data_IF_843580561904
#
_entry.id   IF_843580561904
#
_cell.length_a   1.000
_cell.length_b   1.000
_cell.length_c   1.000
_cell.angle_alpha   90.00
_cell.angle_beta   90.00
_cell.angle_gamma   90.00
#
_symmetry.space_group_name_H-M   'P 1'
#
loop_
_entity.id
_entity.type
_entity.pdbx_description
1 polymer ?
#
# COMPACT_ATOMS: atom_id res chain seq x y z
N UNK A 1 -4.20 -6.38 -0.10
CA UNK A 1 -3.80 -7.80 -1.13
C UNK A 1 -3.30 -7.46 -2.82
N UNK A 2 -4.32 -6.63 -3.40
CA UNK A 2 -3.72 -6.48 -4.62
C UNK A 2 -2.40 -6.12 -5.54
N UNK A 3 -1.80 -5.25 -4.30
CA UNK A 3 -0.26 -4.52 -4.29
C UNK A 3 0.21 -6.47 -3.73
N UNK A 4 -0.05 -6.88 -2.58
CA UNK A 4 1.00 -8.13 -2.21
C UNK A 4 1.10 -9.12 -3.67
N UNK A 5 -0.10 -9.61 -4.14
CA UNK A 5 0.02 -10.45 -4.83
C UNK A 5 0.68 -9.81 -6.44
N UNK A 6 0.87 -8.38 -6.98
CA UNK A 6 1.65 -8.42 -7.35
C UNK A 6 3.06 -8.39 -7.17
N UNK A 7 3.93 -7.59 -6.00
CA UNK A 7 4.83 -7.46 -5.68
C UNK A 7 5.40 -8.92 -5.46
N UNK A 8 4.21 -9.94 -4.67
CA UNK A 8 4.90 -11.47 -4.80
C UNK A 8 5.37 -11.93 -6.20
N UNK A 9 4.60 -11.84 -7.21
CA UNK A 9 4.65 -11.76 -8.70
C UNK A 9 5.74 -11.43 -9.23
N UNK A 10 5.96 -10.66 -8.81
CA UNK A 10 7.51 -9.99 -9.40
C UNK A 10 8.68 -10.85 -8.92
N UNK A 11 8.28 -10.74 -7.61
CA UNK A 11 9.84 -12.44 -6.83
C UNK A 11 9.51 -13.54 -7.39
N UNK A 12 8.53 -13.79 -7.55
CA UNK A 12 8.31 -15.36 -8.31
C UNK A 12 8.96 -15.53 -9.63
N UNK A 13 8.62 -14.29 -10.33
CA UNK A 13 9.47 -14.67 -11.43
C UNK A 13 11.05 -13.92 -11.70
N UNK A 14 11.10 -13.28 -10.78
CA UNK A 14 13.11 -13.04 -10.24
C UNK A 14 13.44 -14.28 -9.81
N UNK A 15 13.08 -15.13 -9.68
CA UNK A 15 13.17 -16.15 -8.90
C UNK A 15 13.27 -17.87 -9.25
N UNK A 16 12.17 -17.84 -10.31
CA UNK A 16 11.96 -18.66 -11.01
C UNK A 16 10.66 -19.83 -10.09
N UNK A 17 10.34 -19.58 -8.98
CA UNK A 17 9.46 -19.54 -8.41
C UNK A 17 7.62 -19.38 -8.66
N UNK A 18 7.16 -19.36 -9.69
CA UNK A 18 6.25 -18.92 -10.49
C UNK A 18 5.37 -20.58 -10.23
N UNK A 19 5.34 -21.45 -9.68
CA UNK A 19 4.49 -22.80 -9.55
C UNK A 19 3.88 -22.20 -7.52
N UNK A 20 4.93 -21.78 -6.93
CA UNK A 20 4.83 -21.24 -6.07
C UNK A 20 3.85 -20.28 -4.93
N UNK A 21 3.97 -19.55 -6.21
CA UNK A 21 2.72 -18.18 -6.38
C UNK A 21 1.08 -18.47 -5.92
N UNK A 22 0.34 -17.93 -5.06
CA UNK A 22 1.02 -16.94 -4.66
C UNK A 22 1.22 -16.16 -3.14
N UNK A 23 0.57 -17.38 -2.15
CA UNK A 23 1.52 -17.11 -0.55
C UNK A 23 2.46 -17.98 -0.69
N UNK A 24 3.95 -17.50 -0.34
CA UNK A 24 5.09 -18.59 -0.36
C UNK A 24 5.72 -17.81 0.24
N UNK A 25 7.26 -18.22 0.90
CA UNK A 25 7.96 -17.75 1.71
C UNK A 25 9.26 -17.61 0.36
N UNK A 26 8.95 -16.70 -0.05
CA UNK A 26 10.08 -15.87 -0.66
C UNK A 26 11.74 -16.00 -0.65
N UNK A 27 11.98 -15.73 0.94
CA UNK A 27 13.28 -15.96 1.49
C UNK A 27 13.57 -17.13 1.60
N UNK A 28 12.63 -18.44 1.01
CA UNK A 28 13.50 -19.73 0.90
C UNK A 28 14.13 -19.80 -0.50
N UNK A 29 13.28 -18.76 -1.58
CA UNK A 29 13.37 -18.79 -2.81
C UNK A 29 15.13 -17.74 -3.47
N UNK A 30 14.94 -17.16 -2.13
CA UNK A 30 16.09 -15.96 -2.51
C UNK A 30 17.47 -16.68 -1.51
N UNK A 31 17.13 -17.34 -0.57
CA UNK A 31 18.45 -18.12 0.19
C UNK A 31 17.88 -19.37 0.99
N UNK A 32 18.14 -20.60 0.70
CA UNK A 32 17.17 -21.69 0.78
C UNK A 32 17.87 -21.75 2.53
N UNK A 33 19.29 -21.68 3.07
CA UNK A 33 19.80 -21.55 4.01
C UNK A 33 19.25 -20.74 5.27
N UNK A 34 18.69 -19.28 4.83
CA UNK A 34 17.77 -18.49 5.70
C UNK A 34 17.25 -19.04 7.26
N UNK A 35 17.81 -19.00 8.18
CA UNK A 35 17.65 -19.41 9.78
C UNK A 35 16.61 -18.49 10.07
N UNK A 36 15.46 -17.94 10.78
CA UNK A 36 14.71 -17.15 11.89
C UNK A 36 15.24 -17.27 12.83
N UNK A 37 16.08 -16.23 13.60
CA UNK A 37 16.52 -16.20 15.45
C UNK A 37 15.63 -17.53 16.00
N UNK A 38 16.32 -18.36 16.80
CA UNK A 38 15.60 -19.02 17.73
C UNK A 38 14.42 -18.47 18.40
N UNK A 39 14.83 -17.74 19.22
CA UNK A 39 14.15 -16.45 19.84
C UNK A 39 13.06 -15.96 19.44
N UNK A 40 13.20 -15.42 17.86
CA UNK A 40 11.92 -15.20 17.47
C UNK A 40 11.68 -15.85 16.75
N UNK A 41 11.92 -16.78 16.21
CA UNK A 41 11.00 -18.35 15.89
C UNK A 41 10.25 -18.69 17.17
N UNK A 42 10.36 -18.91 17.73
CA UNK A 42 9.59 -19.28 19.38
C UNK A 42 8.41 -18.07 19.79
N UNK A 43 9.06 -17.11 20.11
CA UNK A 43 8.15 -15.94 19.64
C UNK A 43 6.69 -15.90 18.67
N UNK A 44 7.24 -16.06 17.75
CA UNK A 44 6.44 -16.01 16.36
C UNK A 44 5.36 -17.14 16.57
N UNK A 45 5.77 -18.51 17.00
CA UNK A 45 4.88 -19.55 17.00
C UNK A 45 4.12 -19.59 18.41
N UNK A 46 4.52 -18.86 19.23
CA UNK A 46 3.38 -18.53 20.21
C UNK A 46 2.08 -17.86 20.04
N UNK A 47 2.63 -16.61 19.31
CA UNK A 47 1.69 -15.76 18.81
C UNK A 47 0.73 -16.71 17.79
N UNK A 48 1.61 -16.54 16.95
CA UNK A 48 0.80 -17.55 15.98
C UNK A 48 -0.24 -18.84 16.11
N UNK A 49 -0.12 -19.09 17.56
CA UNK A 49 -0.91 -20.64 17.92
C UNK A 49 -2.40 -20.34 18.34
N UNK A 50 -2.57 -18.89 18.43
CA UNK A 50 -4.01 -18.87 18.52
C UNK A 50 -4.66 -17.78 17.01
N UNK A 51 -3.97 -17.89 16.13
CA UNK A 51 -4.34 -17.32 15.23
C UNK A 51 -5.10 -17.92 14.30
N UNK A 52 -6.13 -16.92 13.72
CA UNK A 52 -7.04 -17.77 12.62
C UNK A 52 -7.01 -16.61 11.50
N UNK A 53 -6.90 -17.00 10.38
CA UNK A 53 -7.02 -18.67 9.12
C UNK A 53 -5.23 -19.24 9.24
N UNK A 54 -4.96 -20.46 8.82
CA UNK A 54 -3.94 -20.90 8.66
C UNK A 54 -2.74 -20.54 8.18
N UNK A 55 -3.86 -20.00 6.65
CA UNK A 55 -3.46 -18.98 5.72
C UNK A 55 -2.36 -17.87 6.38
N UNK A 56 -3.17 -16.68 7.10
CA UNK A 56 -2.10 -16.03 7.55
C UNK A 56 -0.92 -16.08 8.38
N UNK A 57 -1.20 -17.53 9.50
CA UNK A 57 0.03 -18.05 9.92
C UNK A 57 1.42 -18.24 8.67
N UNK A 58 0.85 -18.79 7.43
CA UNK A 58 1.85 -19.05 6.63
C UNK A 58 2.71 -18.11 6.18
N UNK A 59 2.24 -16.89 5.82
CA UNK A 59 2.41 -15.54 5.10
C UNK A 59 2.98 -14.87 6.20
N UNK A 60 2.52 -14.69 7.79
CA UNK A 60 3.75 -14.09 8.80
C UNK A 60 4.82 -14.82 8.79
N UNK A 61 4.88 -15.70 9.04
CA UNK A 61 6.30 -17.05 9.14
C UNK A 61 7.26 -16.37 8.24
N UNK A 62 6.62 -16.39 6.96
CA UNK A 62 7.20 -15.76 5.39
C UNK A 62 7.97 -14.43 6.11
N UNK A 63 7.04 -13.46 6.23
CA UNK A 63 7.64 -11.88 6.29
C UNK A 63 8.33 -12.02 7.34
N UNK A 64 8.50 -13.08 8.72
CA UNK A 64 9.23 -12.97 9.66
C UNK A 64 10.74 -13.46 9.27
N UNK A 65 10.69 -14.28 7.90
CA UNK A 65 11.80 -14.81 7.55
C UNK A 65 12.64 -14.23 6.53
N UNK A 66 11.79 -13.33 5.68
CA UNK A 66 11.85 -11.91 5.22
C UNK A 66 12.90 -10.53 5.72
N UNK A 67 12.34 -10.73 6.85
CA UNK A 67 12.97 -9.57 7.54
C UNK A 67 14.31 -10.01 7.94
N UNK A 68 14.47 -11.44 8.51
CA UNK A 68 15.83 -11.94 9.03
C UNK A 68 16.46 -11.59 7.84
N UNK A 69 16.37 -12.05 6.67
CA UNK A 69 16.77 -12.21 5.49
C UNK A 69 17.82 -10.79 4.84
N UNK A 70 16.57 -9.92 5.42
CA UNK A 70 17.45 -8.47 4.95
C UNK A 70 18.38 -7.53 5.75
N UNK A 71 18.39 -8.32 7.23
CA UNK A 71 19.28 -8.18 8.38
C UNK A 71 20.88 -8.66 7.50
N UNK A 72 20.54 -9.90 7.10
CA UNK A 72 21.73 -10.23 6.58
C UNK A 72 22.25 -9.93 5.19
N UNK A 73 21.50 -9.75 4.01
CA UNK A 73 21.70 -9.86 2.32
C UNK A 73 21.17 -8.17 2.44
N UNK A 74 22.54 -7.75 1.74
CA UNK A 74 22.81 -6.19 0.84
C UNK A 74 22.51 -6.32 -0.32
N UNK A 75 22.45 -7.54 -0.96
CA UNK A 75 22.57 -8.03 -2.59
C UNK A 75 21.16 -8.11 -3.45
N UNK A 76 20.33 -8.09 -2.51
CA UNK A 76 18.43 -8.03 -2.91
C UNK A 76 18.72 -7.13 -4.39
N UNK A 77 18.28 -7.25 -5.32
CA UNK A 77 17.45 -6.23 -6.38
C UNK A 77 16.77 -5.07 -5.62
N UNK A 78 17.59 -3.86 -5.90
CA UNK A 78 17.34 -2.99 -5.59
C UNK A 78 15.57 -1.79 -6.08
N UNK A 79 15.70 -3.08 -7.19
CA UNK A 79 14.32 -2.59 -8.43
C UNK A 79 13.36 -3.41 -8.02
N UNK A 80 13.00 -4.44 -7.07
CA UNK A 80 12.43 -5.21 -6.59
C UNK A 80 11.75 -4.90 -5.02
N UNK A 81 10.16 -4.41 -4.65
CA UNK A 81 9.95 -3.94 -3.86
C UNK A 81 9.52 -4.88 -2.43
N UNK A 82 9.73 -4.20 -1.11
CA UNK A 82 9.53 -5.52 -0.36
C UNK A 82 7.98 -5.75 -0.81
N UNK A 83 7.96 -7.58 -0.74
CA UNK A 83 6.88 -7.90 -0.74
C UNK A 83 6.03 -8.44 0.13
N UNK A 84 6.11 -8.33 1.39
CA UNK A 84 5.11 -8.52 2.60
C UNK A 84 4.82 -7.01 3.27
N UNK A 85 5.27 -5.94 2.41
CA UNK A 85 4.82 -4.81 3.32
C UNK A 85 3.00 -4.59 3.09
N UNK A 86 3.13 -4.63 1.96
CA UNK A 86 1.04 -4.58 1.85
C UNK A 86 0.22 -5.21 2.45
N UNK A 87 1.02 -7.04 2.59
CA UNK A 87 -0.05 -7.60 3.39
C UNK A 87 0.14 -7.28 5.10
N UNK A 88 1.12 -6.76 5.41
CA UNK A 88 1.48 -7.00 6.90
C UNK A 88 0.36 -5.22 7.45
N UNK A 89 0.58 -4.59 6.35
CA UNK A 89 -0.60 -3.14 6.34
C UNK A 89 -1.81 -3.75 6.49
N UNK A 90 -2.48 -4.66 5.95
CA UNK A 90 -3.55 -5.12 5.81
C UNK A 90 -4.03 -5.92 7.15
N UNK A 91 -3.00 -6.51 7.48
CA UNK A 91 -3.07 -7.21 8.96
C UNK A 91 -3.56 -6.02 10.65
N UNK A 92 -2.54 -5.22 10.37
CA UNK A 92 -2.63 -4.07 10.96
C UNK A 92 -4.25 -3.37 11.59
N UNK A 93 -4.53 -3.25 10.12
CA UNK A 93 -6.07 -2.69 10.14
C UNK A 93 -7.13 -3.97 10.18
N UNK A 94 -6.81 -5.13 10.31
CA UNK A 94 -7.77 -6.11 11.13
C UNK A 94 -8.17 -6.65 9.59
N UNK A 95 -7.51 -6.47 8.50
CA UNK A 95 -7.75 -7.01 7.13
C UNK A 95 -7.05 -9.14 7.53
N UNK A 96 -7.80 -9.83 6.81
CA UNK A 96 -7.19 -11.02 6.37
C UNK A 96 -7.61 -11.62 5.39
N UNK A 97 -7.12 -13.07 5.25
CA UNK A 97 -7.71 -13.57 4.07
C UNK A 97 -7.68 -15.33 3.64
N UNK A 98 -8.94 -15.76 3.53
CA UNK A 98 -9.58 -17.46 3.04
C UNK A 98 -8.77 -17.43 1.46
N UNK A 99 -8.32 -19.11 1.52
CA UNK A 99 -7.79 -19.00 -0.02
C UNK A 99 -8.76 -20.60 0.19
N UNK A 100 -9.31 -20.80 -0.71
CA UNK A 100 -10.33 -21.85 -1.09
C UNK A 100 -10.46 -21.70 -2.79
N UNK A 101 -11.30 -21.93 -3.59
CA UNK A 101 -11.21 -21.61 -4.95
C UNK A 101 -11.37 -20.08 -5.32
N UNK A 102 -11.72 -19.45 -4.53
CA UNK A 102 -11.13 -17.61 -4.14
C UNK A 102 -10.70 -17.55 -3.41
N UNK A 103 -10.04 -16.04 -3.36
CA UNK A 103 -9.60 -15.52 -2.77
C UNK A 103 -10.28 -14.62 -1.83
N UNK A 104 -11.01 -14.82 -0.33
CA UNK A 104 -12.39 -14.24 0.01
C UNK A 104 -11.39 -12.98 0.88
N UNK A 105 -11.79 -11.75 0.81
CA UNK A 105 -11.47 -10.74 1.86
C UNK A 105 -12.60 -10.49 2.47
N UNK A 106 -12.99 -11.10 3.55
CA UNK A 106 -14.01 -10.94 4.09
C UNK A 106 -15.37 -10.72 3.66
N UNK A 107 -15.44 -11.77 3.03
CA UNK A 107 -17.09 -11.64 2.09
C UNK A 107 -16.58 -10.87 0.53
N UNK A 108 -15.75 -10.47 0.10
CA UNK A 108 -15.31 -9.96 -0.74
C UNK A 108 -14.70 -10.85 -1.93
N UNK A 109 -14.96 -11.74 -2.61
CA UNK A 109 -14.44 -13.13 -3.32
C UNK A 109 -13.67 -12.38 -4.58
N UNK A 110 -12.24 -12.67 -4.52
CA UNK A 110 -11.67 -12.14 -5.84
C UNK A 110 -10.50 -12.87 -6.24
N UNK A 111 -10.77 -12.60 -8.01
CA UNK A 111 -10.24 -13.60 -8.70
C UNK A 111 -8.83 -13.44 -8.60
N UNK A 112 -7.52 -14.64 -8.45
CA UNK A 112 -6.28 -14.48 -8.29
C UNK A 112 -5.76 -14.12 -9.83
N UNK A 113 -6.43 -14.21 -10.73
CA UNK A 113 -5.26 -14.39 -11.95
C UNK A 113 -3.90 -15.33 -12.05
N UNK A 114 -2.95 -14.86 -13.04
CA UNK A 114 -1.75 -15.35 -12.91
C UNK A 114 -1.00 -14.57 -12.40
N UNK A 115 0.36 -15.14 -12.82
CA UNK A 115 1.50 -14.39 -12.63
C UNK A 115 1.92 -13.37 -13.03
N UNK A 116 1.83 -13.72 -14.60
CA UNK A 116 2.43 -12.58 -15.33
C UNK A 116 1.49 -11.42 -15.45
N UNK A 117 -0.05 -11.83 -15.36
CA UNK A 117 -1.32 -10.46 -15.23
C UNK A 117 -1.10 -9.99 -13.95
N UNK A 118 -0.77 -10.34 -12.50
CA UNK A 118 0.00 -9.69 -11.63
C UNK A 118 0.80 -9.00 -11.47
N UNK A 119 2.53 -9.32 -12.04
CA UNK A 119 3.45 -8.67 -12.32
C UNK A 119 2.86 -7.32 -13.11
N UNK A 120 2.04 -7.52 -14.11
CA UNK A 120 1.94 -6.46 -15.43
C UNK A 120 0.89 -5.62 -14.52
N UNK A 121 0.47 -5.84 -13.22
CA UNK A 121 -0.42 -4.76 -12.95
C UNK A 121 -0.44 -3.67 -12.54
N UNK A 122 -0.51 -2.36 -12.85
CA UNK A 122 -0.54 -1.20 -12.60
C UNK A 122 -0.46 -1.38 -10.91
N UNK A 123 1.21 -1.01 -10.68
CA UNK A 123 1.60 -0.90 -8.89
C UNK A 123 0.31 -0.32 -8.11
N UNK A 124 0.01 -0.57 -6.81
CA UNK A 124 -0.91 0.62 -6.02
C UNK A 124 -0.67 1.91 -5.64
N UNK A 125 -0.73 2.58 -5.76
CA UNK A 125 -0.38 4.51 -5.43
C UNK A 125 0.37 4.22 -4.64
N UNK A 126 0.05 4.25 -3.08
CA UNK A 126 1.29 4.08 -2.33
C UNK A 126 0.60 3.35 -1.40
N UNK A 127 1.63 2.95 -0.11
CA UNK A 127 1.41 2.32 0.55
C UNK A 127 1.45 3.52 2.24
N UNK A 128 1.29 4.83 2.06
CA UNK A 128 1.64 5.67 3.20
C UNK A 128 -0.17 5.65 3.67
N UNK A 129 0.21 5.75 5.43
CA UNK A 129 -1.07 5.74 5.75
C UNK A 129 -1.96 6.66 5.82
N UNK A 130 -2.49 7.92 5.13
CA UNK A 130 -2.61 8.58 4.61
C UNK A 130 -3.73 8.09 3.35
N UNK A 131 -3.22 7.58 2.39
CA UNK A 131 -3.56 6.75 0.93
C UNK A 131 -4.44 5.26 1.42
N UNK A 132 -3.91 4.72 3.00
CA UNK A 132 -4.62 3.94 2.83
C UNK A 132 -5.82 3.76 3.96
N UNK A 133 -5.94 4.69 5.15
CA UNK A 133 -7.07 5.63 5.85
C UNK A 133 -8.26 6.15 4.32
N UNK A 134 -7.74 6.77 3.70
CA UNK A 134 -8.56 7.08 2.42
C UNK A 134 -9.68 5.79 2.08
N UNK A 135 -8.71 5.06 1.44
CA UNK A 135 -9.70 2.99 0.94
C UNK A 135 -10.51 2.77 2.02
N UNK A 136 -10.13 2.87 3.23
CA UNK A 136 -10.59 2.51 4.72
C UNK A 136 -12.13 3.47 4.65
N UNK A 137 -12.25 4.35 4.09
CA UNK A 137 -13.35 5.47 4.10
C UNK A 137 -14.62 4.75 2.92
N UNK A 138 -15.54 5.43 3.17
CA UNK A 138 -16.69 4.77 2.82
C UNK A 138 -17.03 6.19 1.75
N UNK A 139 -17.42 5.95 0.66
CA UNK A 139 -17.70 6.80 -0.80
C UNK A 139 -16.43 7.26 -1.54
N UNK A 140 -17.18 7.45 -2.61
CA UNK A 140 -16.69 7.80 -3.79
C UNK A 140 -15.30 9.29 -3.40
N UNK A 141 -14.30 9.26 -3.92
CA UNK A 141 -13.47 9.84 -3.76
C UNK A 141 -12.99 10.32 -5.01
N UNK A 142 -12.30 11.73 -4.86
CA UNK A 142 -12.31 13.06 -6.04
C UNK A 142 -11.05 13.48 -5.57
N UNK A 143 -9.71 13.01 -6.26
CA UNK A 143 -8.76 14.22 -6.05
C UNK A 143 -8.73 15.68 -7.30
N UNK A 144 -8.10 16.22 -6.48
CA UNK A 144 -7.77 17.79 -6.90
C UNK A 144 -6.65 18.56 -6.84
N UNK A 145 -5.08 19.15 -7.51
CA UNK A 145 -4.34 19.80 -7.65
C UNK A 145 -4.71 21.02 -6.90
N UNK A 146 -4.22 21.87 -6.63
CA UNK A 146 -4.50 22.90 -6.25
C UNK A 146 -2.85 23.91 -7.71
N UNK A 147 -3.53 24.76 -8.02
CA UNK A 147 -2.54 25.23 -9.36
C UNK A 147 -2.36 26.59 -9.17
N UNK A 148 -1.16 27.28 -9.89
CA UNK A 148 -1.29 28.53 -10.02
C UNK A 148 -0.11 28.83 -11.53
N UNK A 149 0.09 29.61 -11.73
CA UNK A 149 0.75 30.07 -12.95
C UNK A 149 2.94 29.58 -12.18
N UNK A 150 2.96 29.61 -10.86
CA UNK A 150 4.10 29.16 -10.57
C UNK A 150 4.11 27.38 -9.92
N UNK A 151 2.98 27.29 -9.71
CA UNK A 151 2.72 25.99 -9.55
C UNK A 151 1.18 24.78 -10.72
N UNK A 152 2.33 24.70 -11.45
CA UNK A 152 1.22 23.62 -12.72
C UNK A 152 1.13 22.26 -12.10
N UNK A 153 0.07 21.60 -12.94
CA UNK A 153 -0.72 20.42 -12.17
C UNK A 153 0.29 18.96 -12.19
N UNK A 154 1.62 19.25 -12.92
CA UNK A 154 2.79 18.17 -12.73
C UNK A 154 3.77 18.40 -11.25
N UNK A 155 3.26 19.77 -10.71
CA UNK A 155 4.00 20.32 -9.80
C UNK A 155 3.22 21.12 -8.95
N UNK A 156 2.30 20.71 -8.26
CA UNK A 156 1.27 21.64 -7.63
C UNK A 156 1.76 21.87 -6.20
N UNK A 157 0.66 23.03 -5.63
CA UNK A 157 1.00 23.57 -4.67
C UNK A 157 1.09 22.95 -3.31
N UNK A 158 0.01 22.12 -3.98
CA UNK A 158 -0.61 21.08 -2.44
C UNK A 158 -1.82 20.33 -3.47
N UNK A 159 -2.73 19.07 -2.46
CA UNK A 159 -3.51 18.60 -3.10
C UNK A 159 -4.90 18.59 -2.41
N UNK A 160 -6.04 18.72 -2.62
CA UNK A 160 -7.20 18.52 -1.46
C UNK A 160 -8.23 17.23 -2.56
N UNK A 161 -8.77 16.63 -1.32
CA UNK A 161 -9.88 15.87 -1.68
C UNK A 161 -11.08 16.05 -1.37
N UNK A 162 -11.97 15.38 -2.36
CA UNK A 162 -13.34 15.35 -2.05
C UNK A 162 -14.01 14.14 -1.60
N UNK A 163 -14.31 13.41 -0.24
CA UNK A 163 -15.03 12.18 -0.07
C UNK A 163 -16.46 12.95 -0.48
N UNK A 164 -17.35 11.55 -0.94
CA UNK A 164 -18.46 11.93 -1.18
C UNK A 164 -19.38 10.32 -0.56
N UNK A 165 -19.78 10.65 0.87
CA UNK A 165 -20.44 9.59 1.72
C UNK A 165 -22.17 9.54 0.89
N UNK A 166 -22.77 8.54 1.49
CA UNK A 166 -24.07 8.56 1.69
C UNK A 166 -24.54 9.78 1.94
N UNK A 167 -24.68 10.33 2.83
CA UNK A 167 -25.21 11.83 3.82
C UNK A 167 -24.19 12.53 3.70
N UNK A 168 -23.08 12.95 3.50
CA UNK A 168 -22.13 14.06 3.55
C UNK A 168 -21.11 13.75 2.71
N UNK A 169 -20.86 15.26 2.17
CA UNK A 169 -19.79 15.12 1.74
C UNK A 169 -18.63 15.41 2.98
N UNK A 170 -17.29 15.59 2.38
CA UNK A 170 -16.16 15.91 3.46
C UNK A 170 -15.04 16.13 2.79
N UNK A 171 -14.73 17.57 2.71
CA UNK A 171 -13.54 17.95 1.87
C UNK A 171 -12.21 18.09 3.19
N UNK A 172 -11.03 17.63 2.75
CA UNK A 172 -9.61 17.44 3.30
C UNK A 172 -8.70 17.40 1.92
N UNK A 173 -7.42 18.39 2.92
CA UNK A 173 -6.31 18.91 2.29
C UNK A 173 -5.31 17.91 2.86
N UNK A 174 -3.80 17.84 1.75
CA UNK A 174 -3.27 16.85 2.43
C UNK A 174 -1.93 17.99 2.65
N UNK A 175 -1.60 17.83 3.95
CA UNK A 175 -1.09 18.72 4.54
C UNK A 175 0.61 18.56 4.69
N UNK A 176 1.27 19.42 5.62
CA UNK A 176 2.77 18.93 5.84
C UNK A 176 2.87 17.92 6.54
N UNK A 177 2.32 17.56 7.44
CA UNK A 177 2.17 16.53 8.84
C UNK A 177 2.25 15.31 8.24
N UNK A 178 2.24 15.28 6.60
CA UNK A 178 1.91 14.02 5.86
C UNK A 178 0.31 13.21 6.12
N UNK A 179 -0.80 13.70 6.22
CA UNK A 179 -2.05 13.53 6.90
C UNK A 179 -2.96 14.35 5.72
N UNK A 180 -3.98 14.09 5.66
CA UNK A 180 -5.30 14.44 5.54
C UNK A 180 -5.91 15.10 6.32
N UNK A 181 -6.42 16.14 6.28
CA UNK A 181 -6.73 17.00 7.23
C UNK A 181 -8.15 18.02 6.83
N UNK A 182 -9.63 17.53 7.83
CA UNK A 182 -10.37 19.05 7.36
C UNK A 182 -9.93 19.89 6.86
N UNK A 183 -11.02 20.52 5.20
CA UNK A 183 -10.56 21.68 4.76
C UNK A 183 -12.06 22.58 4.72
N UNK A 184 -12.21 23.74 4.82
CA UNK A 184 -12.92 24.24 3.83
C UNK A 184 -12.67 25.09 2.36
N UNK A 185 -11.55 24.28 1.61
CA UNK A 185 -11.02 24.82 0.59
C UNK A 185 -12.25 25.27 -0.18
N UNK A 186 -12.90 24.11 -0.57
CA UNK A 186 -14.20 24.27 -1.83
C UNK A 186 -14.60 25.20 -1.49
N UNK A 187 -15.28 25.12 0.12
CA UNK A 187 -16.61 26.52 0.24
C UNK A 187 -15.74 27.95 0.21
N UNK A 188 -14.66 28.00 0.32
CA UNK A 188 -13.88 28.96 0.61
C UNK A 188 -13.85 29.47 -1.51
N UNK A 189 -13.71 28.86 -2.18
CA UNK A 189 -13.61 29.15 -3.25
C UNK A 189 -14.90 29.17 -4.34
N UNK A 190 -15.68 28.42 -3.55
CA UNK A 190 -17.23 29.04 -4.51
C UNK A 190 -17.64 29.99 -3.56
N UNK A 191 -17.47 30.47 -2.64
CA UNK A 191 -17.14 32.09 -2.30
C UNK A 191 -17.01 32.94 -3.16
N UNK A 192 -15.94 32.99 -3.79
CA UNK A 192 -15.13 33.43 -4.57
C UNK A 192 -13.50 33.78 -4.24
N UNK A 193 -13.18 33.08 -3.41
CA UNK A 193 -11.41 33.13 -2.74
C UNK A 193 -11.18 31.92 -3.97
N UNK A 194 -10.74 32.58 -4.94
CA UNK A 194 -10.21 31.77 -6.05
C UNK A 194 -9.01 32.01 -6.60
N UNK A 195 -7.81 32.90 -5.60
CA UNK A 195 -6.47 33.27 -5.95
C UNK A 195 -5.51 31.86 -5.85
N UNK A 196 -5.98 30.50 -5.91
CA UNK A 196 -5.08 29.51 -6.52
C UNK A 196 -6.47 28.83 -6.67
N UNK A 197 -6.13 28.35 -8.10
CA UNK A 197 -7.20 27.05 -8.41
C UNK A 197 -6.64 25.93 -8.45
N UNK A 198 -7.55 25.12 -9.05
CA UNK A 198 -7.99 23.70 -8.83
C UNK A 198 -8.06 22.66 -10.17
N UNK A 199 -7.61 21.71 -10.64
CA UNK A 199 -7.83 20.99 -11.37
C UNK A 199 -8.06 19.53 -10.91
N UNK A 200 -9.23 18.99 -11.42
CA UNK A 200 -9.01 17.00 -11.02
C UNK A 200 -7.65 16.50 -11.63
N UNK A 201 -7.24 15.49 -10.91
CA UNK A 201 -6.73 14.68 -10.95
C UNK A 201 -7.09 13.27 -11.11
N UNK A 202 -6.10 12.37 -11.42
CA UNK A 202 -6.03 11.53 -10.71
C UNK A 202 -5.58 10.86 -10.05
N UNK A 203 -5.82 9.48 -9.19
CA UNK A 203 -5.46 9.28 -8.04
C UNK A 203 -3.79 8.47 -8.36
N UNK A 204 -3.50 8.35 -9.67
CA UNK A 204 -1.99 8.15 -9.32
C UNK A 204 -1.02 9.86 -9.44
N UNK A 205 -2.14 10.21 -10.40
CA UNK A 205 -1.11 12.11 -9.88
C UNK A 205 -1.33 12.34 -7.98
N UNK A 206 -1.98 11.93 -7.71
CA UNK A 206 -2.36 12.33 -6.35
C UNK A 206 -0.78 11.49 -5.53
N UNK A 207 -1.05 10.48 -5.73
CA UNK A 207 0.10 9.01 -5.16
C UNK A 207 1.41 9.91 -5.31
N UNK A 208 1.67 10.26 -6.84
CA UNK A 208 3.06 10.83 -7.19
C UNK A 208 3.39 11.86 -6.16
N UNK A 209 2.31 12.94 -6.33
CA UNK A 209 2.33 13.90 -5.23
C UNK A 209 2.77 13.43 -3.77
N UNK A 210 2.09 12.96 -3.38
CA UNK A 210 1.93 12.64 -1.90
C UNK A 210 3.67 11.97 -1.93
N UNK A 211 4.01 10.76 -2.07
CA UNK A 211 5.49 10.30 -2.36
C UNK A 211 6.09 11.55 -2.50
N UNK A 212 6.42 12.17 -3.12
CA UNK A 212 7.59 13.25 -4.03
C UNK A 212 7.49 14.14 -2.50
N UNK A 213 6.44 14.31 -1.82
CA UNK A 213 6.48 15.25 -0.68
C UNK A 213 6.35 14.48 0.57
N UNK A 214 6.74 13.15 0.87
CA UNK A 214 6.70 12.21 1.92
C UNK A 214 8.38 12.39 1.58
N UNK A 215 9.02 12.02 0.10
CA UNK A 215 10.39 11.56 0.56
C UNK A 215 11.48 13.19 0.53
N UNK A 216 10.69 13.99 0.57
CA UNK A 216 11.13 15.52 0.52
C UNK A 216 11.36 15.36 2.49
N UNK A 217 10.23 15.27 2.94
CA UNK A 217 10.28 16.15 4.47
C UNK A 217 10.74 15.01 5.34
N UNK A 218 10.76 13.55 4.78
CA UNK A 218 11.73 12.61 5.53
C UNK A 218 13.56 12.99 5.14
N UNK A 219 13.86 13.56 3.88
CA UNK A 219 15.45 13.16 3.50
C UNK A 219 15.68 14.75 3.92
N UNK A 220 14.87 16.20 4.50
CA UNK A 220 15.16 16.91 4.78
C UNK A 220 15.28 16.70 6.22
N UNK A 221 15.64 15.76 6.99
CA UNK A 221 15.79 15.39 8.38
C UNK A 221 17.26 15.08 8.75
#
# INVERSE_FOLDING_TARGET
MREYLRRAALWARAYGAEQSWPFFDIAEHVYAEIQTPPDVAAEAEEVLAGLAPTSLKRTCRAAIRWAALRDIRDDLPADLPDPYEPLLLMYERGGGYFLEEYLDLNGVMIRLGNVESNASATPFLTLAPSTLDALDAEGEITYYAKVSESHPKHSPRGIVRRRIGDDHTYDEAFTRNLRWEPTEYFKLYDLGHNEVDHVKITEIEAAVFIESVTAKILGSS
#
